data_IF_398935171241
#
_entry.id   IF_398935171241
#
_cell.length_a   1.000
_cell.length_b   1.000
_cell.length_c   1.000
_cell.angle_alpha   90.00
_cell.angle_beta   90.00
_cell.angle_gamma   90.00
#
_symmetry.space_group_name_H-M   'P 1'
#
loop_
_entity.id
_entity.type
_entity.pdbx_description
1 polymer ?
#
# COMPACT_ATOMS: atom_id res chain seq x y z
N UNK A 1 -2.35 13.73 -38.83
CA UNK A 1 -0.98 12.73 -39.37
C UNK A 1 -0.64 11.70 -38.69
N UNK A 2 -0.83 10.60 -39.24
CA UNK A 2 -0.38 9.24 -38.44
C UNK A 2 0.84 9.51 -37.51
N UNK A 3 1.05 8.68 -36.43
CA UNK A 3 2.07 8.30 -35.21
C UNK A 3 2.66 7.40 -36.53
N UNK A 4 4.04 7.32 -37.03
CA UNK A 4 5.11 6.23 -37.65
C UNK A 4 5.73 5.37 -36.67
N UNK A 5 5.29 4.23 -36.83
CA UNK A 5 5.91 2.87 -35.86
C UNK A 5 7.48 3.62 -36.14
N UNK A 6 7.81 3.42 -34.46
CA UNK A 6 9.48 3.38 -34.05
C UNK A 6 9.96 2.41 -34.41
N UNK A 7 10.71 1.47 -34.99
CA UNK A 7 11.32 0.39 -34.89
C UNK A 7 12.43 0.76 -34.60
N UNK A 8 12.79 0.28 -32.99
CA UNK A 8 14.33 0.15 -32.49
C UNK A 8 14.86 -1.48 -32.73
N UNK A 9 16.07 -1.02 -33.67
CA UNK A 9 17.16 -2.03 -34.29
C UNK A 9 17.72 -2.39 -32.66
N UNK A 10 17.58 -2.75 -32.05
CA UNK A 10 18.61 -3.63 -30.66
C UNK A 10 18.74 -5.23 -31.43
N UNK A 11 20.05 -5.20 -31.23
CA UNK A 11 20.77 -6.83 -30.88
C UNK A 11 20.33 -7.21 -29.68
N UNK A 12 19.38 -8.33 -30.27
CA UNK A 12 19.15 -9.41 -29.23
C UNK A 12 20.74 -10.02 -28.83
N UNK A 13 21.05 -9.22 -27.51
CA UNK A 13 22.31 -9.88 -26.71
C UNK A 13 21.24 -11.23 -26.28
N UNK A 14 20.91 -12.13 -26.75
CA UNK A 14 20.33 -13.49 -26.13
C UNK A 14 21.64 -14.24 -25.44
N UNK A 15 21.78 -14.21 -24.38
CA UNK A 15 22.04 -15.35 -23.72
C UNK A 15 22.29 -14.55 -22.46
N UNK A 16 21.64 -14.24 -21.68
CA UNK A 16 21.63 -13.57 -19.99
C UNK A 16 20.82 -14.78 -19.65
N UNK A 17 21.04 -15.44 -19.23
CA UNK A 17 20.41 -16.21 -17.60
C UNK A 17 19.65 -15.71 -17.54
N UNK A 18 18.38 -15.66 -17.58
CA UNK A 18 17.04 -14.98 -16.50
C UNK A 18 17.43 -15.86 -15.47
N UNK A 19 17.95 -14.67 -14.57
CA UNK A 19 17.78 -14.94 -13.16
C UNK A 19 16.60 -15.78 -12.67
N UNK A 20 17.00 -17.00 -12.06
CA UNK A 20 16.15 -17.77 -11.65
C UNK A 20 15.07 -17.02 -10.30
N UNK A 21 14.34 -16.91 -10.46
CA UNK A 21 13.22 -16.31 -9.19
C UNK A 21 14.42 -17.00 -7.73
N UNK A 22 14.20 -15.72 -6.79
CA UNK A 22 14.80 -15.82 -5.61
C UNK A 22 14.67 -17.08 -5.44
N UNK A 23 15.85 -18.08 -4.39
CA UNK A 23 15.30 -19.29 -3.90
C UNK A 23 14.63 -19.45 -2.76
N UNK A 24 14.49 -20.24 -1.69
CA UNK A 24 13.55 -20.28 -0.88
C UNK A 24 14.41 -19.27 0.30
N UNK A 25 15.41 -19.40 0.16
CA UNK A 25 16.18 -18.22 1.70
C UNK A 25 15.88 -16.72 1.32
N UNK A 26 15.96 -16.31 -0.19
CA UNK A 26 15.63 -15.01 0.05
C UNK A 26 14.07 -14.37 0.34
N UNK A 27 13.47 -15.79 0.12
CA UNK A 27 12.13 -15.70 0.23
C UNK A 27 11.64 -15.25 2.20
N UNK A 28 12.30 -16.39 2.25
CA UNK A 28 12.27 -16.64 4.23
C UNK A 28 13.31 -15.33 5.01
N UNK A 29 14.15 -14.04 4.34
CA UNK A 29 14.88 -13.10 4.17
C UNK A 29 13.66 -12.24 4.47
N UNK A 30 12.70 -12.13 3.16
CA UNK A 30 12.02 -11.01 2.94
C UNK A 30 10.62 -11.06 3.89
N UNK A 31 10.74 -12.16 4.42
CA UNK A 31 9.05 -12.58 5.41
C UNK A 31 9.92 -11.97 7.10
N UNK A 32 10.99 -12.33 7.01
CA UNK A 32 11.85 -11.96 8.46
C UNK A 32 11.74 -10.22 7.93
N UNK A 33 11.76 -9.54 7.36
CA UNK A 33 11.68 -8.22 6.95
C UNK A 33 10.43 -7.50 7.30
N UNK A 34 9.06 -8.66 7.30
CA UNK A 34 8.29 -7.95 7.41
C UNK A 34 7.78 -8.06 9.05
N UNK A 35 8.61 -9.23 9.73
CA UNK A 35 8.48 -9.21 11.08
C UNK A 35 9.52 -7.65 11.74
N UNK A 36 9.84 -6.74 11.34
CA UNK A 36 10.05 -5.77 11.36
C UNK A 36 8.94 -5.04 11.95
N UNK A 37 9.09 -4.58 13.80
CA UNK A 37 8.41 -4.41 14.59
C UNK A 37 7.47 -2.95 14.01
N UNK A 38 7.51 -2.38 13.72
CA UNK A 38 6.77 -0.90 12.62
C UNK A 38 5.71 -1.66 11.56
N UNK A 39 5.93 -2.03 10.78
CA UNK A 39 4.95 -2.82 9.52
C UNK A 39 4.03 -3.87 10.20
N UNK A 40 4.63 -4.47 11.16
CA UNK A 40 3.80 -5.92 12.11
C UNK A 40 3.19 -5.10 12.71
N UNK A 41 3.40 -3.84 13.31
CA UNK A 41 2.60 -2.94 14.47
C UNK A 41 1.54 -2.69 13.63
N UNK A 42 2.05 -1.96 12.35
CA UNK A 42 1.03 -0.88 11.79
C UNK A 42 0.10 -1.98 10.83
N UNK A 43 0.49 -3.58 10.29
CA UNK A 43 -0.92 -3.88 10.00
C UNK A 43 -1.84 -4.70 10.61
N UNK A 44 -1.42 -5.17 12.10
CA UNK A 44 -2.25 -5.32 13.03
C UNK A 44 -3.32 -4.16 13.59
N UNK A 45 -3.10 -2.82 13.80
CA UNK A 45 -3.38 -1.59 13.70
C UNK A 45 -4.64 -1.45 12.92
N UNK A 46 -4.32 -1.02 11.48
CA UNK A 46 -4.91 -1.17 10.90
C UNK A 46 -5.79 -2.15 10.33
N UNK A 47 -5.75 -3.47 10.31
CA UNK A 47 -6.48 -4.63 10.51
C UNK A 47 -7.74 -4.07 11.77
N UNK A 48 -7.30 -3.62 12.47
CA UNK A 48 -8.24 -3.23 13.72
C UNK A 48 -9.44 -2.21 13.38
N UNK A 49 -8.62 -1.45 12.83
CA UNK A 49 -8.90 -0.25 11.97
C UNK A 49 -10.53 -0.34 10.82
N UNK A 50 -9.86 -0.87 10.03
CA UNK A 50 -11.12 -1.50 8.69
C UNK A 50 -11.53 -2.16 9.31
N UNK A 51 -11.42 -3.47 9.94
CA UNK A 51 -12.00 -4.84 10.13
C UNK A 51 -13.47 -4.51 11.14
N UNK A 52 -13.59 -2.92 11.76
CA UNK A 52 -14.61 -2.76 12.47
C UNK A 52 -15.65 -2.46 11.66
N UNK A 53 -16.50 -3.75 12.13
CA UNK A 53 -17.65 -4.39 11.38
C UNK A 53 -19.31 -3.71 11.08
N UNK A 54 -18.96 -2.37 11.45
CA UNK A 54 -20.09 -1.11 12.05
C UNK A 54 -19.93 -0.08 10.82
N UNK A 55 -20.92 0.73 10.65
CA UNK A 55 -20.73 1.97 10.29
C UNK A 55 -19.85 3.09 10.48
N UNK A 56 -18.80 3.19 9.87
CA UNK A 56 -17.59 3.73 10.13
C UNK A 56 -18.03 5.69 10.06
N UNK A 57 -18.70 6.29 10.92
CA UNK A 57 -19.33 7.77 10.55
C UNK A 57 -18.07 8.64 11.24
N UNK A 58 -17.26 8.25 12.36
CA UNK A 58 -16.30 8.90 12.71
C UNK A 58 -15.25 7.90 13.19
N UNK A 59 -14.11 8.36 13.00
CA UNK A 59 -12.50 7.41 13.69
C UNK A 59 -12.98 7.94 14.80
N UNK A 60 -12.50 7.09 16.29
CA UNK A 60 -12.33 7.11 17.12
C UNK A 60 -10.96 8.05 17.70
N UNK A 61 -10.98 8.75 18.41
CA UNK A 61 -10.24 9.69 18.74
C UNK A 61 -8.51 8.47 18.89
N UNK A 62 -8.55 6.97 19.56
CA UNK A 62 -7.70 5.89 19.62
C UNK A 62 -6.92 5.83 18.17
N UNK A 63 -8.16 6.03 17.22
CA UNK A 63 -7.93 5.42 16.18
C UNK A 63 -7.01 6.38 15.08
N UNK A 64 -7.27 7.64 15.50
CA UNK A 64 -6.46 8.36 14.54
C UNK A 64 -5.01 8.66 15.90
N UNK A 65 -4.77 8.21 17.13
CA UNK A 65 -3.43 8.43 17.51
C UNK A 65 -2.95 7.20 16.83
N UNK A 66 -3.19 6.12 16.81
CA UNK A 66 -2.77 4.92 15.97
C UNK A 66 -2.51 5.22 14.46
N UNK A 67 -2.80 5.93 13.95
CA UNK A 67 -2.81 6.54 12.23
C UNK A 67 -1.75 7.25 12.40
N UNK A 68 -1.88 8.48 13.78
CA UNK A 68 -0.26 9.01 13.69
C UNK A 68 0.32 8.13 13.85
N UNK A 69 0.60 7.98 14.80
CA UNK A 69 1.41 6.92 15.33
C UNK A 69 2.32 5.85 13.97
N UNK A 70 1.73 5.23 13.65
CA UNK A 70 2.11 4.65 12.33
C UNK A 70 2.99 5.68 11.22
N UNK A 71 2.05 6.66 10.45
CA UNK A 71 2.83 7.69 9.79
C UNK A 71 4.02 8.19 10.23
N UNK A 72 4.26 8.21 11.90
CA UNK A 72 5.31 8.63 12.25
C UNK A 72 6.58 7.80 12.31
N UNK A 73 5.92 6.77 12.55
CA UNK A 73 6.97 5.19 12.20
C UNK A 73 7.73 5.00 10.85
N UNK A 74 6.57 5.24 10.07
CA UNK A 74 6.89 5.13 8.54
C UNK A 74 7.68 6.47 8.14
N UNK A 75 7.97 7.73 8.78
CA UNK A 75 8.47 8.80 8.29
C UNK A 75 10.23 8.66 9.19
N UNK A 76 10.27 7.85 9.81
CA UNK A 76 11.50 7.49 10.62
C UNK A 76 12.41 6.32 9.92
N UNK A 77 11.46 5.20 9.37
CA UNK A 77 11.88 4.24 8.74
C UNK A 77 12.76 4.84 7.32
N UNK A 78 11.76 5.27 6.70
CA UNK A 78 12.30 5.83 5.46
C UNK A 78 13.17 7.27 5.45
N UNK A 79 13.40 7.82 6.37
CA UNK A 79 14.54 8.59 7.07
C UNK A 79 16.32 8.03 6.99
N UNK A 80 16.00 6.91 7.56
CA UNK A 80 16.85 6.03 7.98
C UNK A 80 17.72 5.26 6.78
N UNK A 81 16.96 5.14 5.53
CA UNK A 81 17.76 3.82 5.00
C UNK A 81 16.85 3.57 3.35
N UNK A 82 17.05 4.32 2.22
CA UNK A 82 16.20 4.16 0.86
C UNK A 82 15.90 3.15 0.61
N UNK A 83 16.50 2.09 1.35
CA UNK A 83 16.71 0.79 0.84
C UNK A 83 15.38 -0.57 1.30
N UNK A 84 14.91 0.03 2.23
CA UNK A 84 13.95 -0.06 2.90
C UNK A 84 12.81 -0.22 2.17
N UNK A 85 12.25 0.88 1.65
CA UNK A 85 11.07 0.84 1.05
C UNK A 85 10.61 -0.46 0.36
N UNK A 86 12.23 -0.31 -0.58
CA UNK A 86 12.45 -1.84 -1.30
C UNK A 86 12.17 -3.07 -1.43
N UNK A 87 12.71 -3.15 0.11
CA UNK A 87 12.24 -4.72 1.02
C UNK A 87 10.65 -4.60 1.16
N UNK A 88 10.77 -3.82 2.36
CA UNK A 88 9.14 -3.92 2.98
C UNK A 88 8.34 -4.03 1.56
N UNK A 89 8.36 -3.28 0.45
CA UNK A 89 7.32 -3.51 -0.72
C UNK A 89 6.99 -4.99 -1.12
N UNK A 90 8.07 -5.21 -1.22
CA UNK A 90 8.78 -7.01 -1.70
C UNK A 90 7.79 -7.86 -0.66
N UNK A 91 8.12 -7.63 0.69
CA UNK A 91 7.37 -8.31 1.78
C UNK A 91 6.19 -8.44 1.51
N UNK A 92 5.61 -7.17 1.39
CA UNK A 92 4.11 -6.77 1.38
C UNK A 92 3.17 -7.69 0.09
N UNK A 93 3.86 -7.79 -0.99
CA UNK A 93 3.49 -8.13 -1.98
C UNK A 93 3.03 -9.58 -1.86
N UNK A 94 3.42 -10.65 -0.73
CA UNK A 94 3.41 -11.88 -0.48
C UNK A 94 1.70 -12.08 0.24
N UNK A 95 1.01 -11.27 0.61
CA UNK A 95 -0.02 -10.53 1.53
C UNK A 95 -1.33 -10.69 0.53
N UNK A 96 -2.54 -11.80 1.01
CA UNK A 96 -3.93 -11.28 0.24
C UNK A 96 -3.86 -9.97 0.18
N UNK A 97 -4.72 -9.54 -0.64
CA UNK A 97 -5.19 -8.44 -0.84
C UNK A 97 -6.60 -7.83 0.05
N UNK A 98 -5.92 -7.64 1.08
CA UNK A 98 -7.09 -6.89 2.28
C UNK A 98 -6.71 -5.05 1.72
N UNK A 99 -7.49 -4.34 1.97
CA UNK A 99 -7.51 -2.99 1.65
C UNK A 99 -6.75 -2.28 2.96
N UNK A 100 -6.38 -2.66 3.94
CA UNK A 100 -5.54 -1.23 4.97
C UNK A 100 -4.14 -2.38 4.36
N UNK A 101 -4.02 -3.39 3.64
CA UNK A 101 -2.63 -3.83 3.14
C UNK A 101 -2.07 -2.88 1.74
N UNK A 102 -3.45 -2.67 1.09
CA UNK A 102 -3.03 -1.96 -0.21
C UNK A 102 -2.72 -0.15 0.20
N UNK A 103 -3.51 0.39 1.47
CA UNK A 103 -3.45 1.98 2.23
C UNK A 103 -2.13 1.89 2.66
N UNK A 104 -1.38 1.05 3.28
CA UNK A 104 -0.18 0.54 4.02
C UNK A 104 0.79 0.54 2.68
N UNK A 105 0.69 -0.01 1.33
CA UNK A 105 1.74 0.04 0.38
C UNK A 105 1.53 1.55 -0.07
N UNK A 106 0.43 2.02 -0.44
CA UNK A 106 0.06 3.35 -1.06
C UNK A 106 0.92 4.50 -0.42
N UNK A 107 0.60 4.29 0.82
CA UNK A 107 1.73 5.33 1.98
C UNK A 107 2.71 5.22 1.93
N UNK A 108 3.44 3.89 1.61
CA UNK A 108 5.34 3.61 1.46
C UNK A 108 5.43 3.99 0.28
N UNK A 109 4.69 3.89 -0.60
CA UNK A 109 5.40 4.33 -2.45
C UNK A 109 5.06 5.85 -2.45
N UNK A 110 4.21 6.17 -1.66
CA UNK A 110 4.03 7.94 -2.04
C UNK A 110 4.76 8.70 -1.05
N UNK A 111 5.51 8.29 0.04
CA UNK A 111 6.51 8.68 1.38
C UNK A 111 7.84 8.47 -0.05
N UNK A 112 8.08 7.60 -0.66
CA UNK A 112 9.18 7.32 -1.06
C UNK A 112 8.91 8.62 -1.93
N UNK A 113 7.74 8.65 -3.34
CA UNK A 113 7.67 9.95 -3.97
C UNK A 113 8.26 11.10 -3.60
N UNK A 114 7.24 11.30 -2.42
CA UNK A 114 7.59 12.88 -1.56
C UNK A 114 8.99 13.46 -1.40
N UNK A 115 9.63 12.07 -0.94
CA UNK A 115 11.23 12.22 -0.01
C UNK A 115 12.04 12.27 -1.36
N UNK A 116 11.89 11.62 -2.34
CA UNK A 116 12.41 12.10 -3.86
C UNK A 116 11.92 13.58 -4.06
N UNK A 117 10.98 13.73 -4.25
CA UNK A 117 10.45 15.47 -4.54
C UNK A 117 10.77 16.30 -3.42
N UNK A 118 11.35 15.93 -2.70
CA UNK A 118 12.10 17.22 -1.62
C UNK A 118 11.06 17.93 -0.71
N UNK A 119 9.89 17.07 -0.58
CA UNK A 119 8.56 17.50 0.72
C UNK A 119 9.59 17.77 1.88
N UNK A 120 8.84 18.81 2.46
CA UNK A 120 9.10 19.34 4.13
C UNK A 120 8.36 17.88 4.77
N UNK A 121 9.11 17.39 5.89
CA UNK A 121 8.58 16.11 6.51
C UNK A 121 7.04 16.47 7.32
N UNK A 122 6.58 17.57 7.26
CA UNK A 122 5.50 18.38 7.71
C UNK A 122 4.79 17.32 6.32
N UNK A 123 4.49 18.24 5.34
CA UNK A 123 3.85 17.58 4.23
C UNK A 123 3.84 16.01 3.46
N UNK A 124 5.03 15.44 3.97
CA UNK A 124 5.25 13.98 4.30
C UNK A 124 4.34 13.63 4.75
N UNK A 125 4.41 13.66 6.17
CA UNK A 125 3.64 13.08 7.35
C UNK A 125 2.21 13.06 6.38
N UNK A 126 1.77 14.35 6.18
CA UNK A 126 0.08 14.62 5.58
C UNK A 126 -0.04 13.55 4.06
N UNK A 127 1.06 13.01 3.53
CA UNK A 127 0.75 12.11 2.65
C UNK A 127 0.48 11.16 2.58
N UNK A 128 1.42 10.60 3.71
CA UNK A 128 1.24 9.31 4.30
C UNK A 128 -0.11 9.13 5.05
N UNK A 129 -0.87 10.03 5.85
CA UNK A 129 -1.97 10.10 6.73
C UNK A 129 -3.11 10.09 5.64
N UNK A 130 -2.59 10.50 4.17
CA UNK A 130 -4.01 10.97 3.55
C UNK A 130 -3.96 9.35 2.91
N UNK A 131 -2.83 8.77 2.18
CA UNK A 131 -2.53 7.86 1.72
C UNK A 131 -2.75 6.36 3.24
N UNK A 132 -3.07 6.30 3.78
CA UNK A 132 -3.32 5.41 5.16
C UNK A 132 -5.01 5.18 5.12
N UNK A 133 -5.51 6.57 5.19
CA UNK A 133 -6.59 6.50 4.98
C UNK A 133 -8.01 6.74 4.45
N UNK A 134 -6.99 6.89 2.64
CA UNK A 134 -7.86 7.00 1.31
C UNK A 134 -9.13 6.22 1.35
N UNK A 135 -9.13 4.31 1.88
CA UNK A 135 -10.15 3.42 1.22
C UNK A 135 -10.88 3.29 2.62
N UNK A 136 -10.60 4.02 3.93
CA UNK A 136 -11.26 3.61 4.63
C UNK A 136 -12.87 3.92 5.20
N UNK A 137 -13.03 4.13 4.10
CA UNK A 137 -14.77 4.28 3.67
C UNK A 137 -15.46 2.88 3.16
N UNK A 138 -14.50 2.43 2.87
CA UNK A 138 -14.72 0.75 2.02
C UNK A 138 -14.67 -0.29 3.08
N UNK A 139 -14.68 0.10 4.35
CA UNK A 139 -14.91 -0.80 5.93
C UNK A 139 -16.85 -0.29 5.63
N UNK A 140 -17.56 0.42 5.13
CA UNK A 140 -19.01 0.74 5.47
C UNK A 140 -19.38 -0.29 4.15
N UNK A 141 -19.09 -0.62 3.13
CA UNK A 141 -19.00 -1.73 2.20
C UNK A 141 -19.93 -2.94 2.19
N UNK A 142 -20.53 -3.58 2.01
CA UNK A 142 -20.37 -5.04 2.14
C UNK A 142 -19.13 -5.71 1.59
N UNK A 143 -18.68 -6.52 1.99
CA UNK A 143 -17.37 -6.82 1.91
C UNK A 143 -17.41 -8.37 0.68
N UNK A 144 -18.50 -8.75 0.73
CA UNK A 144 -19.09 -9.79 -0.45
C UNK A 144 -18.81 -9.08 -2.18
N UNK A 145 -19.29 -7.14 -1.94
CA UNK A 145 -18.94 -6.55 -2.78
C UNK A 145 -17.44 -6.24 -3.12
N UNK A 146 -16.73 -6.02 -2.33
CA UNK A 146 -15.21 -5.92 -2.34
C UNK A 146 -14.39 -6.40 -2.71
N UNK A 147 -14.54 -8.43 -2.66
CA UNK A 147 -14.20 -9.36 -2.78
C UNK A 147 -14.82 -10.00 -4.08
N UNK A 148 -15.79 -9.51 -4.52
CA UNK A 148 -16.88 -10.17 -5.80
C UNK A 148 -15.49 -10.66 -6.88
N UNK A 149 -15.70 -12.13 -7.45
CA UNK A 149 -15.15 -12.99 -8.61
C UNK A 149 -15.66 -12.41 -9.43
N UNK A 150 -15.09 -11.12 -10.17
CA UNK A 150 -15.94 -11.07 -11.32
C UNK A 150 -16.37 -9.22 -11.94
N UNK A 151 -17.26 -8.95 -12.67
CA UNK A 151 -17.71 -7.88 -12.89
C UNK A 151 -18.68 -7.49 -12.07
N UNK A 152 -18.70 -6.18 -10.99
CA UNK A 152 -19.51 -5.53 -10.43
C UNK A 152 -20.62 -5.40 -11.25
N UNK A 153 -22.58 -5.27 -10.41
CA UNK A 153 -23.56 -4.67 -11.50
C UNK A 153 -23.08 -3.04 -11.04
N UNK A 154 -24.24 -2.13 -11.31
CA UNK A 154 -24.16 -0.81 -11.71
C UNK A 154 -24.48 -0.55 -10.65
N UNK A 155 -25.48 -1.17 -9.64
CA UNK A 155 -25.80 -0.78 -8.15
C UNK A 155 -24.50 -1.19 -7.43
N UNK A 156 -23.47 -2.35 -7.46
CA UNK A 156 -23.05 -2.82 -6.44
C UNK A 156 -21.85 -2.06 -6.92
N UNK A 157 -21.42 -1.27 -8.12
CA UNK A 157 -20.20 -0.13 -8.25
C UNK A 157 -20.83 1.35 -7.93
N UNK A 158 -22.07 1.55 -7.49
CA UNK A 158 -22.51 2.71 -7.21
C UNK A 158 -22.34 2.64 -5.59
N UNK A 159 -22.24 1.73 -5.04
CA UNK A 159 -22.16 1.53 -3.89
C UNK A 159 -20.86 1.93 -3.55
N UNK A 160 -19.31 1.33 -4.30
CA UNK A 160 -18.25 1.34 -4.28
C UNK A 160 -17.89 3.02 -4.19
N UNK A 161 -18.44 3.58 -5.21
CA UNK A 161 -18.21 4.87 -5.25
C UNK A 161 -17.98 5.50 -4.55
N UNK A 162 -19.53 5.45 -3.43
CA UNK A 162 -19.10 6.25 -2.29
C UNK A 162 -18.35 5.95 -1.27
N UNK A 163 -17.62 4.73 -0.95
CA UNK A 163 -16.71 5.13 0.14
C UNK A 163 -15.45 6.53 -0.10
N UNK A 164 -15.05 6.66 -1.10
CA UNK A 164 -14.77 8.47 -0.29
C UNK A 164 -15.73 9.53 0.15
N UNK A 165 -16.87 9.53 0.79
CA UNK A 165 -17.79 10.87 1.06
C UNK A 165 -18.34 10.11 2.28
N UNK A 166 -17.79 8.60 2.93
CA UNK A 166 -18.32 8.11 3.92
C UNK A 166 -17.39 8.51 5.54
#
# INVERSE_FOLDING_TARGET
>A
KGIKNVTIKGERALDQEIDKPPEEESREEATDVIKNQHIGKALDELSTIFEHNGEIQQLSQKAIEQVDDIADDILVDIGNDSTYLGNQMIALQNYDDYTYKHCLRVAMLSTGIANELHLSQGDIKEVILAALLHDIGKSNIDHEIIVKPGRLTDEEFDKIKQHPYI
#
